data_IF_724022904008
#
_entry.id   IF_724022904008
#
_cell.length_a   1.000
_cell.length_b   1.000
_cell.length_c   1.000
_cell.angle_alpha   90.00
_cell.angle_beta   90.00
_cell.angle_gamma   90.00
#
_symmetry.space_group_name_H-M   'P 1'
#
loop_
_entity.id
_entity.type
_entity.pdbx_description
1 polymer ?
#
# COMPACT_ATOMS: atom_id res chain seq x y z
N UNK A 1 7.15 9.17 -0.96
CA UNK A 1 6.28 7.91 -0.40
C UNK A 1 5.35 7.58 -0.07
N UNK A 2 4.23 6.40 -0.04
CA UNK A 2 2.99 6.74 -0.07
C UNK A 2 2.26 6.95 1.40
N UNK A 3 1.49 7.56 1.27
CA UNK A 3 0.72 7.63 3.07
C UNK A 3 -0.43 6.46 3.11
N UNK A 4 -0.70 6.35 4.53
CA UNK A 4 -1.73 5.23 4.75
C UNK A 4 -2.50 5.29 3.56
N UNK A 5 -3.42 6.37 3.41
CA UNK A 5 -4.53 6.64 2.43
C UNK A 5 -4.43 6.37 1.25
N UNK A 6 -3.04 6.78 0.64
CA UNK A 6 -3.10 6.43 -0.45
C UNK A 6 -3.03 4.26 -0.50
N UNK A 7 -2.28 4.07 -0.15
CA UNK A 7 -2.29 2.42 0.52
C UNK A 7 -3.15 2.07 0.37
N UNK A 8 -4.07 2.60 1.11
CA UNK A 8 -5.60 1.95 1.42
C UNK A 8 -6.63 2.35 0.07
N UNK A 9 -6.35 2.67 -0.55
CA UNK A 9 -6.91 3.33 -2.33
C UNK A 9 -6.26 2.80 -3.13
N UNK A 10 -5.17 2.00 -2.74
CA UNK A 10 -4.65 1.25 -3.99
C UNK A 10 -5.35 -0.04 -3.48
N UNK A 11 -4.90 -0.33 -2.52
CA UNK A 11 -5.80 -1.93 -1.85
C UNK A 11 -6.65 -1.86 -2.51
N UNK A 12 -8.14 -0.61 -2.36
CA UNK A 12 -9.58 -1.30 -2.89
C UNK A 12 -9.22 -0.96 -4.35
N UNK A 13 -8.74 -0.35 -5.05
CA UNK A 13 -8.60 -0.64 -6.53
C UNK A 13 -8.25 -1.77 -6.90
N UNK A 14 -7.05 -2.29 -6.72
CA UNK A 14 -6.92 -3.59 -6.48
C UNK A 14 -7.92 -4.93 -6.18
N UNK A 15 -8.27 -4.99 -5.11
CA UNK A 15 -9.43 -5.90 -4.43
C UNK A 15 -10.65 -5.44 -5.08
N UNK A 16 -11.10 -4.42 -5.93
CA UNK A 16 -12.22 -4.21 -6.24
C UNK A 16 -13.30 -3.98 -5.09
N UNK A 17 -12.81 -3.15 -4.45
CA UNK A 17 -13.89 -2.90 -3.07
C UNK A 17 -14.07 -1.16 -3.49
N UNK A 18 -15.34 -0.99 -3.22
CA UNK A 18 -15.89 0.50 -3.53
C UNK A 18 -16.18 1.62 -1.57
N UNK A 19 -16.01 0.49 -0.71
CA UNK A 19 -16.41 1.34 0.50
C UNK A 19 -15.27 1.09 1.48
N UNK A 20 -15.32 1.85 2.20
CA UNK A 20 -14.44 1.81 3.25
C UNK A 20 -15.34 0.87 4.40
N UNK A 21 -16.36 0.24 4.02
CA UNK A 21 -17.12 -0.13 5.27
C UNK A 21 -17.27 -1.91 4.74
N UNK A 22 -16.71 -1.87 3.34
CA UNK A 22 -16.64 -3.45 2.52
C UNK A 22 -15.09 -3.93 2.83
N UNK A 23 -14.03 -2.91 3.51
CA UNK A 23 -13.10 -3.02 3.71
C UNK A 23 -12.87 -3.23 4.87
N UNK A 24 -14.25 -2.81 5.77
CA UNK A 24 -14.02 -3.19 7.17
C UNK A 24 -14.05 -4.76 7.51
N UNK A 25 -15.11 -5.17 6.88
CA UNK A 25 -16.00 -6.23 6.86
C UNK A 25 -14.73 -7.56 6.30
N UNK A 26 -14.11 -7.27 5.25
CA UNK A 26 -13.09 -7.89 4.44
C UNK A 26 -11.98 -8.32 5.55
N UNK A 27 -11.26 -7.03 6.35
CA UNK A 27 -10.38 -7.21 7.68
C UNK A 27 -11.15 -7.62 8.77
N UNK A 28 -12.46 -8.06 9.04
CA UNK A 28 -13.30 -8.02 10.08
C UNK A 28 -12.56 -6.83 11.19
N UNK A 29 -12.73 -5.92 10.97
CA UNK A 29 -11.99 -4.85 12.13
C UNK A 29 -13.22 -3.86 11.61
N UNK A 30 -13.54 -2.61 13.19
CA UNK A 30 -14.50 -1.93 13.33
C UNK A 30 -14.35 -0.63 12.25
N UNK A 31 -15.42 0.02 11.80
CA UNK A 31 -15.00 0.43 10.35
C UNK A 31 -14.58 2.23 10.69
N UNK A 32 -14.31 2.31 12.28
CA UNK A 32 -13.79 3.32 12.88
C UNK A 32 -12.37 3.30 12.97
N UNK A 33 -11.79 1.81 12.89
CA UNK A 33 -10.35 1.86 12.64
C UNK A 33 -9.88 2.00 11.08
N UNK A 34 -10.58 1.92 10.40
CA UNK A 34 -10.21 2.01 8.92
C UNK A 34 -9.78 4.17 8.74
N UNK A 35 -11.09 4.68 9.83
CA UNK A 35 -11.02 6.39 9.64
C UNK A 35 -9.72 6.21 10.04
N UNK A 36 -9.54 5.67 11.56
CA UNK A 36 -8.18 6.33 12.13
C UNK A 36 -7.12 5.89 11.28
N UNK A 37 -6.69 4.94 11.13
CA UNK A 37 -5.42 4.69 10.10
C UNK A 37 -5.41 5.23 9.17
N UNK A 38 -6.73 5.41 7.96
CA UNK A 38 -6.74 6.69 7.27
C UNK A 38 -6.20 7.95 7.40
N UNK A 39 -6.40 8.70 8.83
CA UNK A 39 -5.83 9.85 9.77
C UNK A 39 -4.58 9.84 9.95
N UNK A 40 -4.13 8.78 10.34
CA UNK A 40 -2.43 8.69 10.63
C UNK A 40 -2.25 8.00 12.12
N UNK A 41 -3.43 8.18 12.71
CA UNK A 41 -3.77 8.17 14.11
C UNK A 41 -3.23 6.68 14.78
N UNK A 42 -3.79 5.96 14.04
CA UNK A 42 -3.94 4.18 14.60
C UNK A 42 -2.33 3.67 13.00
N UNK A 43 -2.09 2.67 13.95
CA UNK A 43 -0.78 2.15 13.39
C UNK A 43 -1.42 0.65 12.43
N UNK A 44 -1.20 0.67 10.97
CA UNK A 44 -1.40 -0.14 10.48
C UNK A 44 -1.08 -2.18 11.10
N UNK A 45 -1.75 -2.59 11.85
CA UNK A 45 -1.23 -3.94 11.88
C UNK A 45 -0.33 -4.44 10.89
N UNK A 46 1.23 -5.10 10.95
CA UNK A 46 1.37 -5.84 10.42
C UNK A 46 1.17 -7.19 9.08
N UNK A 47 -0.07 -7.58 9.93
CA UNK A 47 -0.56 -8.70 9.23
C UNK A 47 -1.73 -7.84 8.28
N UNK A 48 -1.98 -7.25 8.33
CA UNK A 48 -3.02 -5.81 7.07
C UNK A 48 -1.83 -5.16 5.97
N UNK A 49 -0.82 -4.71 6.82
CA UNK A 49 0.59 -4.57 5.81
C UNK A 49 0.90 -6.04 4.73
N UNK A 50 0.86 -7.14 4.99
CA UNK A 50 1.30 -8.18 4.46
C UNK A 50 0.33 -8.00 3.25
N UNK A 51 -1.17 -8.05 3.74
CA UNK A 51 -1.89 -8.44 3.23
C UNK A 51 -2.26 -6.92 2.01
N UNK A 52 -2.03 -5.80 2.22
CA UNK A 52 -1.36 -4.95 1.05
C UNK A 52 -0.82 -5.14 0.10
N UNK A 53 0.13 -5.46 0.68
CA UNK A 53 1.17 -5.47 -0.20
C UNK A 53 1.68 -7.12 -1.26
N UNK A 54 0.44 -7.90 -0.55
CA UNK A 54 0.31 -8.98 -1.69
C UNK A 54 -0.90 -8.54 -2.69
N UNK A 55 -2.03 -8.09 -2.32
CA UNK A 55 -2.85 -7.34 -3.45
C UNK A 55 -2.46 -6.40 -4.23
N UNK A 56 -1.84 -5.72 -3.86
CA UNK A 56 -1.10 -4.43 -4.18
C UNK A 56 -0.49 -4.94 -5.55
N UNK A 57 0.53 -5.89 -5.08
CA UNK A 57 1.75 -6.79 -6.12
C UNK A 57 3.26 -5.96 -5.13
N UNK A 58 3.14 -5.73 -4.74
CA UNK A 58 4.61 -4.60 -3.86
C UNK A 58 5.08 -5.45 -2.81
N UNK A 59 6.44 -4.96 -2.34
CA UNK A 59 7.35 -5.40 -1.51
C UNK A 59 6.83 -4.67 -0.16
N UNK A 60 6.53 -5.98 0.56
CA UNK A 60 5.76 -5.29 2.16
C UNK A 60 7.03 -4.45 2.70
N UNK A 61 8.23 -4.35 2.68
CA UNK A 61 9.11 -3.78 2.88
C UNK A 61 9.04 -2.27 2.76
N UNK A 62 8.28 -1.70 1.28
CA UNK A 62 7.76 -0.63 0.52
C UNK A 62 7.24 0.22 1.25
N UNK A 63 5.93 -0.61 1.48
CA UNK A 63 4.70 -0.42 2.48
C UNK A 63 5.49 -0.36 4.21
N UNK A 64 5.62 -0.90 4.72
CA UNK A 64 6.10 -0.68 6.30
C UNK A 64 7.52 0.68 5.84
N UNK A 65 8.54 0.91 5.16
CA UNK A 65 9.02 2.17 5.25
C UNK A 65 8.15 3.44 4.93
N UNK A 66 7.02 3.02 4.20
CA UNK A 66 5.69 4.71 3.88
C UNK A 66 5.58 4.71 5.02
N UNK A 67 5.36 4.21 5.86
CA UNK A 67 4.23 4.29 7.00
C UNK A 67 4.92 4.56 7.85
N UNK A 68 6.55 4.29 8.29
CA UNK A 68 7.30 4.69 9.33
C UNK A 68 8.18 5.97 9.28
N UNK A 69 8.31 6.25 8.05
CA UNK A 69 9.06 7.71 7.38
C UNK A 69 8.68 8.73 7.87
N UNK A 70 7.13 9.38 7.84
CA UNK A 70 6.64 10.69 8.98
C UNK A 70 6.67 9.99 10.32
N UNK A 71 6.75 8.83 10.99
CA UNK A 71 7.06 8.81 12.55
C UNK A 71 8.64 8.34 12.92
N UNK A 72 9.31 8.34 12.16
CA UNK A 72 10.87 8.35 12.29
C UNK A 72 11.56 9.48 12.39
N UNK A 73 12.60 9.84 13.73
CA UNK A 73 13.58 10.44 14.17
C UNK A 73 14.48 10.57 12.52
N UNK A 74 14.66 11.93 12.87
CA UNK A 74 15.33 12.27 11.60
C UNK A 74 16.74 11.98 11.17
N UNK A 75 17.60 11.38 12.61
CA UNK A 75 18.39 10.24 12.17
C UNK A 75 18.26 9.07 11.57
N UNK A 76 16.85 8.62 12.20
CA UNK A 76 16.89 7.41 10.95
C UNK A 76 15.68 7.11 9.81
N UNK A 77 15.84 8.57 9.58
CA UNK A 77 14.94 8.77 7.86
C UNK A 77 15.68 8.31 7.41
N UNK A 78 17.14 8.76 7.01
CA UNK A 78 17.84 8.50 6.15
C UNK A 78 17.81 7.10 5.52
N UNK A 79 18.04 6.35 6.49
CA UNK A 79 17.66 4.68 6.53
C UNK A 79 16.61 4.25 5.71
N UNK A 80 15.44 4.40 6.38
CA UNK A 80 13.81 3.90 5.93
C UNK A 80 14.10 4.56 4.61
N UNK A 81 14.28 5.93 4.41
CA UNK A 81 14.55 6.43 3.05
C UNK A 81 15.39 5.25 1.92
N UNK A 82 16.16 4.94 1.80
CA UNK A 82 17.23 4.22 1.32
C UNK A 82 16.18 2.68 1.22
N UNK A 83 16.22 2.30 2.36
CA UNK A 83 15.44 0.98 2.15
C UNK A 83 14.20 1.10 1.32
N UNK A 84 13.53 1.52 1.68
CA UNK A 84 12.33 2.47 0.53
C UNK A 84 12.37 2.06 -0.88
N UNK A 85 13.54 2.89 -1.03
CA UNK A 85 14.00 2.64 -2.71
C UNK A 85 14.68 1.55 -3.23
N UNK A 86 15.29 0.39 -2.22
CA UNK A 86 15.61 -0.58 -2.47
C UNK A 86 14.37 -1.43 -2.90
N UNK A 87 13.28 -1.56 -1.77
CA UNK A 87 12.72 -2.11 -2.28
C UNK A 87 11.49 -2.00 -3.33
N UNK A 88 11.14 -0.31 -3.64
CA UNK A 88 10.63 0.05 -4.52
C UNK A 88 10.82 -0.67 -6.32
N UNK A 89 12.64 -0.41 -6.09
CA UNK A 89 13.52 -0.65 -7.38
C UNK A 89 12.83 -2.16 -7.76
N UNK A 90 13.33 -3.08 -6.45
CA UNK A 90 12.57 -4.84 -6.99
C UNK A 90 11.58 -4.81 -7.78
N UNK A 91 10.15 -3.98 -7.30
CA UNK A 91 9.00 -4.23 -7.72
C UNK A 91 8.64 -3.18 -8.76
N UNK A 92 9.18 -2.33 -9.11
CA UNK A 92 8.88 -1.11 -10.15
C UNK A 92 8.55 -1.56 -11.76
N UNK A 93 9.48 -2.75 -11.73
CA UNK A 93 9.88 -3.22 -12.92
C UNK A 93 8.49 -4.45 -13.63
N UNK A 94 8.27 -4.95 -12.50
CA UNK A 94 7.35 -6.19 -12.06
C UNK A 94 5.75 -5.13 -12.46
N UNK A 95 5.87 -3.84 -11.99
CA UNK A 95 4.55 -3.01 -11.86
C UNK A 95 4.06 -2.08 -13.50
N UNK A 96 5.31 -1.96 -13.80
CA UNK A 96 5.71 -1.23 -15.16
C UNK A 96 5.14 -2.24 -16.20
N UNK A 97 5.91 -3.48 -16.31
CA UNK A 97 5.29 -4.37 -17.18
C UNK A 97 3.98 -4.74 -16.93
N UNK A 98 3.21 -5.41 -15.48
CA UNK A 98 1.59 -5.21 -15.59
C UNK A 98 0.98 -4.18 -16.23
N UNK A 99 1.36 -3.63 -15.93
CA UNK A 99 0.89 -1.62 -16.75
C UNK A 99 0.28 -1.72 -17.57
N UNK A 100 1.85 -1.98 -18.63
CA UNK A 100 1.95 -1.50 -20.32
C UNK A 100 1.61 -2.92 -20.81
N UNK A 101 1.18 -4.21 -20.70
CA UNK A 101 0.69 -6.02 -20.68
C UNK A 101 -1.55 -4.75 -20.89
N UNK A 102 -2.10 -4.39 -20.19
CA UNK A 102 -3.16 -4.07 -20.37
C UNK A 102 -3.70 -2.80 -21.83
N UNK A 103 -2.31 -2.14 -22.02
CA UNK A 103 -2.61 -1.70 -22.77
C UNK A 103 -3.09 -2.32 -24.70
N UNK A 104 -2.23 -3.50 -24.85
CA UNK A 104 -2.58 -3.57 -26.14
C UNK A 104 -3.68 -5.01 -26.01
N UNK A 105 -4.79 -5.19 -24.97
CA UNK A 105 -5.57 -6.31 -24.71
C UNK A 105 -7.04 -4.98 -25.30
N UNK A 106 -7.30 -3.57 -25.12
CA UNK A 106 -8.05 -3.20 -25.60
C UNK A 106 -8.48 -2.51 -27.13
N UNK A 107 -7.57 -3.00 -27.92
CA UNK A 107 -7.79 -2.61 -29.31
C UNK A 107 -7.32 -3.52 -30.18
N UNK A 108 -8.38 -5.29 -30.08
CA UNK A 108 -8.80 -6.34 -30.46
C UNK A 108 -9.89 -6.48 -30.72
N UNK A 109 -11.23 -5.60 -31.08
CA UNK A 109 -12.64 -6.32 -31.29
C UNK A 109 -13.11 -4.97 -32.32
#
# INVERSE_FOLDING_TARGET
MFNATQWLDLYKFHACIYSDYQLAKRWKVPPTYISQYRKGRLRLPLALILDVAEVVGVEPLEVIASLEYPRARENHQARIKRAYFDALMKTVVDRMAAQYQSGYLRYKR
#
